data_IF_260394880739
#
_entry.id   IF_260394880739
#
_cell.length_a   1.000
_cell.length_b   1.000
_cell.length_c   1.000
_cell.angle_alpha   90.00
_cell.angle_beta   90.00
_cell.angle_gamma   90.00
#
_symmetry.space_group_name_H-M   'P 1'
#
loop_
_entity.id
_entity.type
_entity.pdbx_description
1 polymer ?
#
# COMPACT_ATOMS: atom_id res chain seq x y z
N UNK A 1 -26.12 5.52 -9.54
CA UNK A 1 -24.95 5.00 -8.84
C UNK A 1 -25.00 6.36 -8.13
N UNK A 2 -24.77 6.28 -6.56
CA UNK A 2 -23.95 7.46 -5.62
C UNK A 2 -22.82 6.60 -4.79
N UNK A 3 -21.80 7.00 -5.12
CA UNK A 3 -20.90 6.70 -4.28
C UNK A 3 -20.13 8.17 -3.27
N UNK A 4 -20.67 7.31 -1.75
CA UNK A 4 -20.16 8.46 -0.74
C UNK A 4 -19.14 7.82 -0.25
N UNK A 5 -17.86 8.98 0.61
CA UNK A 5 -17.19 8.42 1.05
C UNK A 5 -15.83 7.85 0.51
N UNK A 6 -15.62 7.89 -0.93
CA UNK A 6 -14.99 7.72 -2.27
C UNK A 6 -13.37 7.64 -1.72
N UNK A 7 -12.79 6.13 -1.91
CA UNK A 7 -11.51 5.91 -1.43
C UNK A 7 -11.02 5.32 -2.57
N UNK A 8 -9.54 5.09 -2.90
CA UNK A 8 -8.75 4.81 -4.03
C UNK A 8 -9.30 3.44 -4.76
N UNK A 9 -9.60 2.42 -3.73
CA UNK A 9 -10.09 1.74 -3.96
C UNK A 9 -11.81 1.59 -5.05
N UNK A 10 -12.04 2.66 -5.03
CA UNK A 10 -13.26 2.89 -6.13
C UNK A 10 -13.24 3.33 -7.77
N UNK A 11 -11.80 3.82 -7.92
CA UNK A 11 -11.55 3.91 -9.48
C UNK A 11 -11.59 2.73 -10.37
N UNK A 12 -12.16 2.97 -11.04
CA UNK A 12 -11.97 2.01 -12.80
C UNK A 12 -13.05 2.59 -13.54
N UNK A 13 -13.76 1.99 -14.10
CA UNK A 13 -14.25 1.95 -14.96
C UNK A 13 -15.82 1.38 -15.11
N UNK A 14 -17.05 2.12 -15.34
CA UNK A 14 -18.46 1.52 -14.91
C UNK A 14 -19.10 1.52 -15.92
N UNK A 15 -20.23 0.90 -16.00
CA UNK A 15 -21.08 1.03 -16.87
C UNK A 15 -22.38 0.56 -16.25
N UNK A 16 -23.43 1.46 -17.16
CA UNK A 16 -24.62 1.11 -16.95
C UNK A 16 -25.09 -0.60 -17.99
N UNK A 17 -25.55 -1.24 -17.39
CA UNK A 17 -26.27 -2.49 -17.87
C UNK A 17 -27.99 -2.72 -18.05
N UNK A 18 -29.25 -2.09 -18.43
CA UNK A 18 -30.41 -2.15 -18.71
C UNK A 18 -30.54 -3.63 -19.47
N UNK A 19 -31.34 -4.24 -18.76
CA UNK A 19 -31.89 -5.14 -19.42
C UNK A 19 -33.75 -5.57 -19.18
N UNK A 20 -34.64 -5.51 -21.04
CA UNK A 20 -35.90 -6.02 -20.97
C UNK A 20 -36.09 -6.88 -21.27
N UNK A 21 -37.46 -7.61 -21.27
CA UNK A 21 -37.98 -8.79 -22.23
C UNK A 21 -39.15 -8.16 -22.92
N UNK A 22 -38.69 -8.49 -24.39
CA UNK A 22 -39.37 -8.28 -25.29
C UNK A 22 -39.83 -9.68 -26.05
N UNK A 23 -40.91 -9.40 -26.25
CA UNK A 23 -42.06 -10.99 -27.13
C UNK A 23 -41.50 -11.78 -26.34
N UNK A 24 -40.87 -12.30 -24.88
CA UNK A 24 -40.57 -13.17 -23.97
C UNK A 24 -38.80 -13.19 -24.62
N UNK A 25 -38.05 -12.35 -25.12
CA UNK A 25 -36.81 -12.60 -25.20
C UNK A 25 -36.51 -11.19 -24.33
N UNK A 26 -35.23 -11.98 -23.63
CA UNK A 26 -34.32 -11.06 -22.85
C UNK A 26 -33.52 -10.31 -24.13
N UNK A 27 -33.24 -9.01 -23.83
CA UNK A 27 -32.83 -7.84 -24.33
C UNK A 27 -31.75 -7.35 -23.33
N UNK A 28 -30.99 -7.30 -23.61
CA UNK A 28 -29.77 -5.86 -22.73
C UNK A 28 -29.11 -4.94 -23.58
N UNK A 29 -29.40 -3.93 -23.33
CA UNK A 29 -28.16 -2.67 -23.63
C UNK A 29 -27.28 -2.20 -22.74
N UNK A 30 -25.95 -2.29 -22.98
CA UNK A 30 -24.65 -1.36 -21.94
C UNK A 30 -24.55 -0.14 -22.95
N UNK A 31 -24.45 0.68 -21.43
CA UNK A 31 -23.70 2.47 -22.09
C UNK A 31 -22.45 2.20 -22.78
N UNK A 32 -21.77 3.52 -23.17
CA UNK A 32 -20.58 3.38 -22.85
C UNK A 32 -19.87 3.39 -21.33
N UNK A 33 -18.59 3.38 -21.45
CA UNK A 33 -18.13 2.82 -19.69
C UNK A 33 -17.30 4.34 -19.51
N UNK A 34 -17.46 5.02 -18.26
CA UNK A 34 -17.51 5.73 -17.46
C UNK A 34 -16.07 6.05 -16.51
N UNK A 35 -15.36 6.03 -16.62
CA UNK A 35 -13.49 6.46 -15.44
C UNK A 35 -14.02 7.11 -14.51
N UNK A 36 -13.90 6.40 -13.37
CA UNK A 36 -13.50 7.39 -12.04
C UNK A 36 -12.27 7.29 -11.97
N UNK A 37 -12.05 8.79 -11.58
CA UNK A 37 -10.88 8.75 -11.28
C UNK A 37 -10.89 9.52 -9.63
N UNK A 38 -9.76 9.36 -8.71
CA UNK A 38 -9.83 9.91 -7.38
C UNK A 38 -8.96 10.61 -7.24
N UNK A 39 -8.87 11.94 -6.97
CA UNK A 39 -7.56 12.26 -6.48
C UNK A 39 -7.61 12.74 -5.25
N UNK A 40 -6.31 13.28 -4.15
CA UNK A 40 -6.91 12.92 -3.22
C UNK A 40 -5.26 12.89 -2.44
N UNK A 41 -5.37 12.81 -0.74
CA UNK A 41 -4.19 12.86 -0.04
C UNK A 41 -3.80 11.47 -0.19
N UNK A 42 -2.23 10.76 0.15
CA UNK A 42 -1.79 9.30 0.01
C UNK A 42 -2.78 8.66 0.74
N UNK A 43 -3.16 7.46 0.70
CA UNK A 43 -3.62 6.48 1.22
C UNK A 43 -2.85 5.10 1.76
N UNK A 44 -2.47 4.77 2.52
CA UNK A 44 -1.22 3.49 2.94
C UNK A 44 -2.78 2.47 2.84
N UNK A 45 -2.67 1.45 2.01
CA UNK A 45 -3.34 0.41 2.17
C UNK A 45 -3.14 -0.49 3.31
N UNK A 46 -3.92 -0.51 4.32
CA UNK A 46 -4.09 -1.46 5.32
C UNK A 46 -4.18 -3.14 5.44
N UNK A 47 -4.63 -3.30 4.06
CA UNK A 47 -4.39 -4.81 3.61
C UNK A 47 -3.76 -4.80 2.50
N UNK A 48 -3.20 -6.01 2.58
CA UNK A 48 -2.58 -6.81 1.45
C UNK A 48 -3.35 -7.50 0.75
N UNK A 49 -3.19 -7.76 -0.52
CA UNK A 49 -3.61 -9.06 -1.73
C UNK A 49 -4.03 -10.05 -1.00
N UNK A 50 -4.76 -10.47 -0.39
CA UNK A 50 -4.52 -11.97 0.38
C UNK A 50 -5.93 -11.59 1.38
N UNK A 51 -6.38 -10.58 2.05
CA UNK A 51 -7.07 -10.44 3.19
C UNK A 51 -6.80 -10.72 3.88
N UNK A 52 -5.44 -11.04 4.15
CA UNK A 52 -4.54 -10.77 5.67
C UNK A 52 -4.04 -9.38 5.86
N UNK A 53 -4.53 -8.79 7.61
CA UNK A 53 -4.29 -7.89 7.74
C UNK A 53 -2.52 -7.57 8.01
N UNK A 54 -1.81 -7.76 7.17
CA UNK A 54 -0.38 -7.78 7.28
C UNK A 54 0.48 -6.49 8.36
N UNK A 55 -0.12 -6.19 9.18
CA UNK A 55 0.31 -5.31 10.09
C UNK A 55 1.54 -5.38 11.16
N UNK A 56 2.29 -6.78 10.43
CA UNK A 56 3.28 -7.79 11.57
C UNK A 56 4.02 -8.49 10.36
N UNK A 57 5.42 -8.64 10.18
CA UNK A 57 6.13 -9.48 9.95
C UNK A 57 7.01 -10.10 10.91
N UNK A 58 7.59 -11.22 10.64
CA UNK A 58 8.11 -12.08 11.38
C UNK A 58 9.61 -13.22 10.59
N UNK A 59 10.51 -12.63 11.21
CA UNK A 59 11.50 -13.01 10.95
C UNK A 59 12.54 -14.10 11.96
N UNK A 60 13.14 -14.71 11.29
CA UNK A 60 14.51 -15.24 12.41
C UNK A 60 15.38 -14.27 12.88
N UNK A 61 16.20 -14.34 14.18
CA UNK A 61 17.22 -13.60 14.04
C UNK A 61 18.36 -13.76 13.11
N UNK A 62 19.03 -12.84 12.17
CA UNK A 62 20.04 -13.33 11.62
C UNK A 62 19.77 -13.21 9.89
N UNK A 63 18.11 -13.44 9.74
CA UNK A 63 17.45 -13.72 8.40
C UNK A 63 17.16 -11.88 7.76
N UNK A 64 17.23 -11.92 6.58
CA UNK A 64 16.56 -10.12 6.02
C UNK A 64 15.31 -9.62 6.33
N UNK A 65 14.86 -9.04 6.90
CA UNK A 65 13.28 -8.77 6.97
C UNK A 65 13.23 -7.83 5.49
N UNK A 66 12.19 -7.59 5.36
CA UNK A 66 11.32 -6.83 4.41
C UNK A 66 9.87 -6.37 4.54
N UNK A 67 10.23 -5.09 4.60
CA UNK A 67 8.88 -4.32 5.27
C UNK A 67 8.27 -3.70 4.23
N UNK A 68 6.96 -3.91 3.22
CA UNK A 68 6.05 -3.61 1.97
C UNK A 68 4.83 -3.17 2.61
N UNK A 69 4.47 -2.06 2.00
CA UNK A 69 3.11 -1.53 2.11
C UNK A 69 2.93 -0.53 0.47
N UNK A 70 1.53 -0.88 0.25
CA UNK A 70 0.95 -0.01 -0.96
C UNK A 70 0.56 1.22 -0.48
N UNK A 71 0.72 2.34 -1.26
CA UNK A 71 0.07 3.57 -1.25
C UNK A 71 -0.64 3.70 -2.20
N UNK A 72 -1.92 4.29 -2.27
CA UNK A 72 -2.42 5.29 -3.48
C UNK A 72 -2.69 6.58 -3.13
N UNK A 73 -2.27 7.36 -3.99
CA UNK A 73 -2.09 9.00 -4.09
C UNK A 73 -1.91 9.24 -5.67
N UNK A 74 -2.65 10.47 -5.45
CA UNK A 74 -3.24 11.36 -6.92
C UNK A 74 -3.19 12.31 -6.38
N UNK A 75 -2.00 13.25 -6.56
CA UNK A 75 -0.80 13.09 -7.64
C UNK A 75 0.04 12.68 -6.75
N UNK A 76 0.97 11.94 -7.81
CA UNK A 76 1.83 11.17 -7.58
C UNK A 76 2.67 11.52 -5.81
N UNK A 77 2.85 10.33 -4.86
CA UNK A 77 3.82 10.97 -4.09
C UNK A 77 5.24 11.83 -4.40
N UNK A 78 5.72 12.96 -3.46
CA UNK A 78 6.63 13.65 -3.59
C UNK A 78 7.81 13.02 -2.49
N UNK A 79 7.34 12.96 -1.69
CA UNK A 79 8.08 12.39 -0.73
C UNK A 79 7.59 10.77 0.29
N UNK A 80 8.39 10.14 0.59
CA UNK A 80 7.81 8.72 0.92
C UNK A 80 9.15 8.38 1.51
N UNK A 81 8.68 8.47 2.48
CA UNK A 81 10.16 8.11 3.98
C UNK A 81 9.56 6.53 5.26
N UNK A 82 10.83 6.19 5.47
CA UNK A 82 10.99 4.86 6.31
C UNK A 82 11.65 5.66 7.71
N UNK A 83 10.32 6.02 9.25
CA UNK A 83 11.31 6.23 10.24
C UNK A 83 10.92 5.17 11.44
N UNK A 84 11.94 4.83 12.07
CA UNK A 84 11.93 4.34 13.60
C UNK A 84 12.71 5.17 14.56
N UNK A 85 12.57 4.43 16.03
CA UNK A 85 12.59 5.74 16.71
C UNK A 85 13.27 6.78 16.31
N UNK A 86 14.67 7.28 16.03
CA UNK A 86 15.18 9.22 15.51
C UNK A 86 15.72 8.58 14.61
N UNK A 87 15.89 7.51 13.55
CA UNK A 87 16.35 7.54 12.31
C UNK A 87 14.91 7.46 11.29
N UNK A 88 15.27 8.31 9.91
CA UNK A 88 14.84 8.49 9.03
C UNK A 88 15.17 8.18 7.58
N UNK A 89 14.52 7.50 6.74
CA UNK A 89 15.39 6.84 5.43
C UNK A 89 14.38 7.22 4.01
N UNK A 90 14.63 8.54 3.35
CA UNK A 90 13.91 8.63 2.37
C UNK A 90 14.19 7.34 1.18
N UNK A 91 12.89 7.40 0.05
CA UNK A 91 13.14 6.27 -0.54
C UNK A 91 14.42 6.30 -1.95
N UNK A 92 15.12 5.35 -2.33
CA UNK A 92 16.80 5.27 -3.13
C UNK A 92 17.64 5.69 -1.72
N UNK A 93 17.29 5.56 -0.49
CA UNK A 93 18.45 5.68 0.46
C UNK A 93 18.90 5.01 1.06
N UNK A 94 19.94 4.75 1.80
CA UNK A 94 20.07 3.71 2.80
C UNK A 94 21.17 3.96 3.71
N UNK A 95 21.36 3.30 5.06
CA UNK A 95 22.43 3.59 5.96
C UNK A 95 22.45 1.86 6.75
N UNK A 96 23.93 1.77 6.39
CA UNK A 96 24.09 0.81 7.17
C UNK A 96 23.56 -0.73 6.76
N UNK A 97 22.74 -1.69 7.78
CA UNK A 97 21.87 -2.77 7.35
C UNK A 97 20.25 -2.17 6.47
N UNK A 98 20.06 -1.06 6.74
CA UNK A 98 18.99 -0.69 6.41
C UNK A 98 18.83 0.40 4.87
N UNK A 99 17.62 -0.54 4.25
CA UNK A 99 17.73 0.15 2.58
C UNK A 99 16.63 0.29 2.13
N UNK A 100 16.56 1.18 1.52
CA UNK A 100 14.94 1.81 1.24
C UNK A 100 15.14 1.33 -0.23
N UNK A 101 13.97 0.93 -0.76
CA UNK A 101 13.80 0.88 -2.82
C UNK A 101 13.27 2.39 -3.05
N UNK A 102 13.72 2.60 -4.21
CA UNK A 102 12.86 3.59 -4.96
C UNK A 102 11.23 2.78 -4.96
N UNK A 103 10.54 4.16 -5.19
CA UNK A 103 9.31 3.90 -4.69
C UNK A 103 8.30 3.55 -6.16
N UNK A 104 7.67 2.07 -6.30
CA UNK A 104 7.83 1.79 -8.23
C UNK A 104 6.28 1.54 -7.97
N UNK A 105 5.36 1.61 -9.01
CA UNK A 105 4.29 1.53 -9.65
C UNK A 105 3.73 0.49 -9.01
N UNK A 106 2.75 0.19 -8.45
CA UNK A 106 1.92 -1.19 -8.22
C UNK A 106 0.65 -1.89 -9.47
N UNK A 107 0.26 -2.90 -9.47
CA UNK A 107 -0.28 -3.32 -10.06
C UNK A 107 -1.76 -2.21 -11.01
N UNK A 108 -1.96 -1.66 -9.63
CA UNK A 108 -3.20 -0.33 -10.05
C UNK A 108 -2.62 0.65 -10.15
N UNK A 109 -3.45 1.26 -10.61
CA UNK A 109 -3.15 2.82 -11.37
C UNK A 109 -3.00 3.24 -9.44
N UNK A 110 -2.31 4.72 -9.82
CA UNK A 110 -2.12 5.65 -8.90
C UNK A 110 -1.79 4.92 -7.11
N UNK A 111 -1.37 3.43 -7.64
CA UNK A 111 -0.99 2.60 -6.33
C UNK A 111 0.92 2.62 -6.61
N UNK A 112 1.34 2.44 -5.35
CA UNK A 112 2.78 2.21 -5.10
C UNK A 112 3.37 1.79 -4.32
N UNK A 113 4.29 0.37 -4.56
CA UNK A 113 4.96 -0.11 -3.32
C UNK A 113 6.14 0.69 -2.46
N UNK A 114 6.22 1.06 -1.83
CA UNK A 114 7.04 1.15 -0.35
C UNK A 114 7.48 0.07 0.19
N UNK A 115 8.95 -0.22 0.01
CA UNK A 115 10.01 -0.80 0.54
C UNK A 115 11.10 -0.80 1.54
N UNK A 116 11.35 -1.14 2.71
CA UNK A 116 12.06 -1.02 3.56
C UNK A 116 13.03 -2.64 3.66
N UNK A 117 14.37 -3.15 3.44
CA UNK A 117 15.19 -3.64 3.70
C UNK A 117 15.48 -3.75 5.14
N UNK A 118 16.04 -4.71 5.75
CA UNK A 118 16.66 -4.90 7.07
C UNK A 118 17.52 -6.31 6.65
N UNK A 119 18.64 -6.09 6.57
CA UNK A 119 19.76 -7.16 6.71
C UNK A 119 20.48 -7.41 8.00
N UNK A 120 20.61 -8.76 8.17
CA UNK A 120 20.64 -9.48 9.24
C UNK A 120 19.91 -9.05 10.69
N UNK A 121 19.12 -9.22 10.76
CA UNK A 121 17.63 -8.70 11.65
C UNK A 121 18.23 -9.46 13.23
N UNK A 122 17.88 -8.57 14.16
CA UNK A 122 18.25 -8.55 15.47
C UNK A 122 17.02 -8.27 16.25
N UNK A 123 17.06 -8.77 17.86
CA UNK A 123 16.05 -8.46 18.83
C UNK A 123 15.62 -7.21 18.75
N UNK A 124 16.93 -6.43 18.74
CA UNK A 124 16.39 -5.62 19.26
C UNK A 124 15.86 -4.37 17.38
N UNK A 125 15.75 -4.72 16.71
CA UNK A 125 15.44 -4.64 15.29
C UNK A 125 13.37 -4.33 15.63
N UNK A 126 13.23 -5.47 16.58
CA UNK A 126 11.50 -5.25 16.97
C UNK A 126 11.10 -4.36 17.44
N UNK A 127 10.61 -3.41 16.38
CA UNK A 127 9.44 -2.43 16.73
C UNK A 127 8.63 -2.13 16.02
N UNK A 128 7.93 -0.62 15.78
CA UNK A 128 7.20 -0.51 14.98
C UNK A 128 7.78 0.36 14.08
N UNK A 129 8.03 0.50 12.64
CA UNK A 129 8.31 1.40 11.31
C UNK A 129 7.65 2.15 10.58
N UNK A 130 7.55 2.92 10.63
CA UNK A 130 6.76 3.81 10.44
C UNK A 130 6.52 4.31 8.93
N UNK A 131 5.62 4.05 7.23
CA UNK A 131 5.92 4.66 6.53
C UNK A 131 5.05 6.14 6.31
N UNK A 132 5.93 7.21 5.83
CA UNK A 132 5.12 8.64 5.89
C UNK A 132 5.04 8.75 4.43
N UNK A 133 3.92 9.60 3.78
CA UNK A 133 3.70 9.42 2.37
C UNK A 133 3.60 10.89 2.13
N UNK A 134 3.56 11.68 1.48
CA UNK A 134 3.56 12.99 1.08
C UNK A 134 3.12 13.59 -0.12
N UNK A 135 1.45 13.81 -0.55
CA UNK A 135 1.91 14.55 -1.96
C UNK A 135 0.90 16.01 -1.35
N UNK A 136 0.75 16.82 -2.65
CA UNK A 136 -0.05 18.34 -2.30
C UNK A 136 -1.26 18.27 -2.19
N UNK A 137 -2.05 17.04 -1.60
CA UNK A 137 -2.97 16.96 -0.70
C UNK A 137 -2.94 16.62 -0.16
N UNK A 138 -2.09 16.21 0.75
CA UNK A 138 -1.92 15.92 2.63
C UNK A 138 -0.63 14.71 2.50
N UNK A 139 -0.70 14.08 3.74
CA UNK A 139 -0.01 12.87 4.03
C UNK A 139 -0.62 12.16 4.31
N UNK A 140 -0.01 11.16 4.80
CA UNK A 140 -0.88 9.74 5.44
C UNK A 140 0.50 8.81 6.48
N UNK A 141 0.07 8.22 7.49
CA UNK A 141 1.56 7.45 8.28
C UNK A 141 0.72 6.30 8.34
N UNK A 142 1.29 5.26 8.54
CA UNK A 142 1.02 4.11 8.99
C UNK A 142 2.28 3.38 9.04
N UNK A 143 2.17 2.17 10.02
CA UNK A 143 2.76 1.82 10.97
C UNK A 143 2.98 0.36 10.29
N UNK A 144 4.02 -0.85 10.34
CA UNK A 144 4.12 -2.20 10.32
C UNK A 144 5.00 -2.73 11.42
N UNK A 145 5.01 -3.41 12.24
CA UNK A 145 5.79 -4.08 13.16
C UNK A 145 6.41 -5.12 12.47
N UNK A 146 7.73 -4.85 13.01
CA UNK A 146 9.11 -6.11 13.15
C UNK A 146 8.66 -6.89 14.00
N UNK A 147 8.36 -8.38 14.02
CA UNK A 147 8.76 -9.66 15.01
C UNK A 147 10.37 -10.44 14.54
N UNK A 148 11.33 -10.17 16.00
CA UNK A 148 12.01 -11.16 15.00
C UNK A 148 11.99 -12.33 16.39
N UNK A 149 12.53 -13.51 15.87
CA UNK A 149 12.34 -15.19 16.27
C UNK A 149 13.68 -14.78 17.07
N UNK A 150 14.25 -15.14 17.82
CA UNK A 150 15.07 -15.77 19.09
C UNK A 150 15.40 -17.22 18.45
N UNK A 151 16.31 -17.26 18.21
CA UNK A 151 16.79 -19.16 18.65
C UNK A 151 16.63 -19.90 19.79
N UNK A 152 15.57 -20.37 20.32
CA UNK A 152 15.59 -21.09 21.28
C UNK A 152 16.37 -22.42 21.18
N UNK A 153 17.71 -22.38 21.36
CA UNK A 153 18.46 -23.68 21.56
C UNK A 153 18.12 -24.52 22.99
N UNK A 154 16.85 -25.66 22.38
CA UNK A 154 16.65 -26.55 23.00
C UNK A 154 17.90 -27.74 23.39
#
# INVERSE_FOLDING_TARGET
LVIDNVTYDYQGEYECRATNFINGQERTATSDPIALQVVGAPQVLRTTSGGVAGHSVSVKKGDSATLSLIVCADPRPRHVAWEWGSLRLEAGSGIGRYRVDDVTQDSREDCYLATLHIDDADLQDQRPYYLVVENERGTDRHAISLRVEGMFSG
#
